data_IF_476955058843
#
_entry.id   IF_476955058843
#
_cell.length_a   1.000
_cell.length_b   1.000
_cell.length_c   1.000
_cell.angle_alpha   90.00
_cell.angle_beta   90.00
_cell.angle_gamma   90.00
#
_symmetry.space_group_name_H-M   'P 1'
#
loop_
_entity.id
_entity.type
_entity.pdbx_description
1 polymer ?
#
# COMPACT_ATOMS: atom_id res chain seq x y z
N UNK A 1 -4.20 17.33 32.24
CA UNK A 1 -4.39 16.22 30.71
C UNK A 1 -3.92 16.71 29.50
N UNK A 2 -3.03 16.57 28.90
CA UNK A 2 -2.71 16.73 27.61
C UNK A 2 -3.43 15.82 26.41
N UNK A 3 -3.90 16.35 25.82
CA UNK A 3 -4.65 15.79 24.57
C UNK A 3 -3.30 15.38 23.09
N UNK A 4 -3.04 14.05 23.45
CA UNK A 4 -2.00 13.85 22.52
C UNK A 4 -2.69 14.20 20.86
N UNK A 5 -1.69 15.08 20.29
CA UNK A 5 -2.62 15.33 18.71
C UNK A 5 -2.46 14.38 18.10
N UNK A 6 -3.24 13.92 17.31
CA UNK A 6 -2.91 13.09 16.52
C UNK A 6 -2.24 13.35 15.12
N UNK A 7 -0.83 13.41 15.51
CA UNK A 7 0.21 13.47 14.49
C UNK A 7 0.14 12.63 13.21
N UNK A 8 -0.88 11.80 12.95
CA UNK A 8 -1.03 10.91 11.36
C UNK A 8 -1.35 11.88 10.95
N UNK A 9 -0.50 12.18 9.69
CA UNK A 9 -0.48 12.85 8.25
C UNK A 9 -1.86 11.70 7.67
N UNK A 10 -3.14 12.20 7.66
CA UNK A 10 -3.56 11.17 6.30
C UNK A 10 -3.46 11.21 5.10
N UNK A 11 -3.34 9.99 4.85
CA UNK A 11 -3.02 9.63 3.41
C UNK A 11 -3.79 10.15 2.80
N UNK A 12 -2.95 10.56 1.31
CA UNK A 12 -3.22 11.53 0.28
C UNK A 12 -3.21 10.15 -1.40
N UNK A 13 -4.62 10.15 -2.03
CA UNK A 13 -4.77 9.90 -2.86
C UNK A 13 -3.70 10.35 -4.28
N UNK A 14 -3.40 11.91 -3.78
CA UNK A 14 -2.64 12.54 -4.61
C UNK A 14 -1.34 12.35 -4.56
N UNK A 15 -0.92 11.63 -3.42
CA UNK A 15 0.36 11.60 -3.26
C UNK A 15 0.53 9.47 -3.41
N UNK A 16 -0.41 9.29 -4.24
CA UNK A 16 -0.11 7.69 -4.35
C UNK A 16 -0.12 6.84 -3.13
N UNK A 17 -0.12 7.49 -1.71
CA UNK A 17 -0.58 6.86 -0.29
C UNK A 17 -2.11 5.71 -0.74
N UNK A 18 -2.04 4.16 -0.47
CA UNK A 18 -2.75 3.80 -0.34
C UNK A 18 -3.28 3.31 1.14
N UNK A 19 -4.45 4.51 1.51
CA UNK A 19 -4.55 3.82 2.81
C UNK A 19 -5.17 2.87 3.56
N UNK A 20 -4.71 2.36 4.26
CA UNK A 20 -4.67 1.08 5.42
C UNK A 20 -5.38 0.87 6.28
N UNK A 21 -6.16 0.63 7.06
CA UNK A 21 -6.92 0.99 8.30
C UNK A 21 -6.34 -0.36 9.39
N UNK A 22 -5.64 -0.32 9.67
CA UNK A 22 -5.39 -1.27 11.02
C UNK A 22 -5.38 -1.07 12.30
N UNK A 23 -6.32 -1.78 12.89
CA UNK A 23 -6.62 -1.49 14.30
C UNK A 23 -7.03 -0.17 15.01
N UNK A 24 -7.49 0.77 13.78
CA UNK A 24 -8.32 2.04 13.88
C UNK A 24 -7.32 2.96 13.70
N UNK A 25 -6.09 2.82 13.10
CA UNK A 25 -4.92 3.53 12.67
C UNK A 25 -5.28 3.58 11.52
N UNK A 26 -4.49 4.83 10.74
CA UNK A 26 -4.77 4.55 8.96
C UNK A 26 -3.52 4.59 9.08
N UNK A 27 -2.84 4.04 8.29
CA UNK A 27 -1.79 3.51 7.94
C UNK A 27 -1.54 3.62 6.37
N UNK A 28 -0.36 4.39 5.67
CA UNK A 28 -0.26 4.93 4.63
C UNK A 28 0.60 3.45 3.87
N UNK A 29 0.49 2.70 2.40
CA UNK A 29 0.92 2.08 1.67
C UNK A 29 1.76 3.21 1.08
N UNK A 30 3.52 2.85 0.91
CA UNK A 30 4.36 3.41 0.03
C UNK A 30 5.21 2.56 -0.97
N UNK A 31 4.80 2.19 -1.90
CA UNK A 31 5.41 0.72 -2.80
C UNK A 31 6.60 1.60 -3.66
N UNK A 32 7.89 1.98 -2.71
CA UNK A 32 8.90 2.51 -3.56
C UNK A 32 9.79 1.12 -3.81
N UNK A 33 10.81 1.82 -4.66
CA UNK A 33 11.79 0.51 -5.34
C UNK A 33 12.20 -0.48 -4.38
N UNK A 34 12.84 0.47 -2.99
CA UNK A 34 13.55 -0.44 -1.93
C UNK A 34 12.05 -1.06 -0.75
N UNK A 35 10.99 -0.96 -1.49
CA UNK A 35 10.14 -1.22 -0.51
C UNK A 35 10.02 -2.64 -1.38
N UNK A 36 9.77 -2.45 -2.59
CA UNK A 36 9.29 -3.42 -3.63
C UNK A 36 10.31 -4.29 -3.56
N UNK A 37 11.55 -4.28 -3.71
CA UNK A 37 13.10 -4.97 -3.51
C UNK A 37 12.76 -5.62 -2.47
N UNK A 38 12.63 -4.96 -1.37
CA UNK A 38 12.71 -5.56 -0.03
C UNK A 38 11.90 -6.94 0.26
N UNK A 39 10.76 -6.27 0.02
CA UNK A 39 9.60 -7.53 0.03
C UNK A 39 9.71 -8.91 -1.14
N UNK A 40 9.94 -8.78 -2.23
CA UNK A 40 10.52 -9.40 -2.80
C UNK A 40 11.65 -10.47 -2.49
N UNK A 41 12.69 -9.85 -1.62
CA UNK A 41 13.88 -10.40 -1.10
C UNK A 41 12.99 -11.36 0.45
N UNK A 42 12.64 -10.61 0.86
CA UNK A 42 11.60 -11.51 2.71
C UNK A 42 10.71 -12.30 1.77
N UNK A 43 10.06 -12.38 0.69
CA UNK A 43 9.02 -13.41 0.27
C UNK A 43 9.67 -14.90 -0.55
N UNK A 44 10.21 -14.49 -1.60
CA UNK A 44 11.68 -15.32 -2.80
C UNK A 44 10.32 -15.06 -3.72
N UNK A 45 9.73 -14.01 -3.85
CA UNK A 45 8.87 -13.88 -5.21
C UNK A 45 8.91 -12.35 -6.06
N UNK A 46 8.79 -12.35 -6.91
CA UNK A 46 9.09 -11.29 -7.68
C UNK A 46 7.49 -10.75 -7.87
N UNK A 47 7.81 -9.54 -7.84
CA UNK A 47 6.38 -8.54 -7.66
C UNK A 47 5.38 -9.09 -9.08
N UNK A 48 5.55 -9.30 -9.61
CA UNK A 48 4.83 -10.15 -10.59
C UNK A 48 3.46 -11.45 -10.62
N UNK A 49 4.30 -12.20 -9.83
CA UNK A 49 4.07 -12.93 -8.92
C UNK A 49 3.01 -13.00 -7.59
N UNK A 50 3.69 -11.73 -6.93
CA UNK A 50 2.99 -11.30 -5.71
C UNK A 50 1.31 -10.37 -6.22
N UNK A 51 1.88 -10.13 -7.23
CA UNK A 51 0.63 -9.18 -7.95
C UNK A 51 -0.76 -10.11 -7.71
N UNK A 52 -0.17 -11.35 -9.27
CA UNK A 52 -1.08 -12.48 -9.69
C UNK A 52 -1.53 -13.00 -8.21
N UNK A 53 -0.46 -13.51 -7.22
CA UNK A 53 -1.29 -14.47 -6.09
C UNK A 53 -2.31 -13.80 -5.42
N UNK A 54 -2.14 -12.35 -5.19
CA UNK A 54 -3.09 -11.08 -4.72
C UNK A 54 -4.31 -11.31 -5.56
N UNK A 55 -4.57 -10.92 -6.60
CA UNK A 55 -5.94 -11.05 -7.35
C UNK A 55 -6.52 -12.37 -7.45
N UNK A 56 -5.81 -13.30 -7.48
CA UNK A 56 -6.20 -14.86 -7.72
C UNK A 56 -6.67 -15.14 -5.75
N UNK A 57 -7.02 -14.37 -5.28
CA UNK A 57 -7.11 -14.85 -3.59
C UNK A 57 -5.72 -15.69 -3.24
N UNK A 58 -4.63 -16.15 -3.61
CA UNK A 58 -3.86 -16.60 -2.92
C UNK A 58 -2.42 -16.25 -2.48
N UNK A 59 -2.34 -15.66 -2.41
CA UNK A 59 -1.48 -14.82 -1.41
C UNK A 59 -1.50 -15.25 -0.11
N UNK A 60 -0.68 -16.13 0.62
CA UNK A 60 -0.02 -15.97 1.77
C UNK A 60 -0.50 -14.81 3.17
N UNK A 61 -0.96 -15.29 4.18
CA UNK A 61 -0.80 -13.58 5.11
C UNK A 61 0.62 -13.74 5.32
N UNK A 62 1.58 -14.10 5.40
CA UNK A 62 3.07 -14.17 6.07
C UNK A 62 3.42 -13.24 4.43
N UNK A 63 3.29 -13.27 3.37
CA UNK A 63 3.73 -12.59 2.51
C UNK A 63 2.78 -11.68 2.03
N UNK A 64 2.04 -11.33 2.45
CA UNK A 64 0.79 -9.95 2.46
C UNK A 64 1.27 -8.92 3.96
N UNK A 65 1.85 -9.82 4.83
CA UNK A 65 2.30 -9.06 6.23
C UNK A 65 3.38 -8.48 5.30
N UNK A 66 5.11 -8.92 4.44
CA UNK A 66 5.58 -8.60 4.50
C UNK A 66 5.58 -7.42 3.45
N UNK A 67 4.79 -7.36 1.94
CA UNK A 67 4.30 -6.34 1.50
C UNK A 67 3.84 -5.19 2.22
N UNK A 68 3.12 -5.41 3.05
CA UNK A 68 2.61 -4.34 3.90
C UNK A 68 3.69 -4.01 4.88
N UNK A 69 4.20 -4.00 4.97
CA UNK A 69 5.12 -3.69 6.18
C UNK A 69 6.25 -2.83 5.32
N UNK A 70 6.81 -3.46 4.58
CA UNK A 70 8.01 -2.48 3.86
C UNK A 70 7.31 -1.49 3.57
N UNK A 71 6.15 -1.46 2.99
CA UNK A 71 5.19 -0.40 2.13
C UNK A 71 5.09 1.03 3.26
N UNK A 72 4.84 0.27 4.43
CA UNK A 72 4.21 1.30 5.64
C UNK A 72 5.84 2.12 6.19
N UNK A 73 6.83 1.22 6.55
CA UNK A 73 8.04 1.30 6.91
C UNK A 73 8.91 2.27 5.76
N UNK A 74 9.05 2.07 4.45
CA UNK A 74 8.75 3.62 2.98
C UNK A 74 8.20 4.48 3.52
N UNK A 75 6.99 4.46 3.56
CA UNK A 75 6.44 5.70 4.18
C UNK A 75 6.72 6.26 5.41
N UNK A 76 6.94 5.73 6.15
CA UNK A 76 7.50 6.17 7.36
C UNK A 76 8.75 7.06 6.96
N UNK A 77 9.87 6.48 6.27
CA UNK A 77 10.96 7.29 6.17
C UNK A 77 10.53 8.41 5.37
N UNK A 78 9.63 8.29 4.19
CA UNK A 78 9.68 9.29 3.38
C UNK A 78 9.10 10.41 4.12
N UNK A 79 7.81 10.39 5.44
CA UNK A 79 7.46 11.28 6.34
C UNK A 79 7.78 11.52 7.54
N UNK A 80 9.35 11.12 7.29
CA UNK A 80 10.27 11.31 8.95
C UNK A 80 9.27 11.04 10.10
N UNK A 81 8.80 9.52 10.11
CA UNK A 81 8.29 8.94 11.06
C UNK A 81 9.04 7.80 11.36
N UNK A 82 10.21 7.62 12.48
CA UNK A 82 10.83 6.56 13.46
C UNK A 82 9.88 5.44 13.65
N UNK A 83 8.77 5.48 14.16
CA UNK A 83 8.45 4.85 14.88
C UNK A 83 7.77 3.66 13.83
N UNK A 84 7.08 3.90 12.59
CA UNK A 84 6.48 3.57 11.65
C UNK A 84 7.45 2.81 10.51
N UNK A 85 8.43 3.85 10.58
CA UNK A 85 9.91 3.05 9.91
C UNK A 85 10.46 2.27 10.53
N UNK A 86 9.96 1.81 11.73
CA UNK A 86 10.80 0.91 12.41
C UNK A 86 9.38 -0.59 12.63
N UNK A 87 8.24 -0.22 11.63
CA UNK A 87 7.44 -1.47 11.85
C UNK A 87 7.97 -2.77 11.91
N UNK A 88 6.72 -3.73 12.51
CA UNK A 88 7.49 -5.38 12.28
C UNK A 88 6.50 -6.23 11.82
N UNK A 89 6.97 -7.08 10.67
CA UNK A 89 6.13 -7.80 9.68
C UNK A 89 5.32 -8.89 10.58
N UNK A 90 5.71 -9.12 11.66
CA UNK A 90 4.60 -10.17 12.68
C UNK A 90 3.68 -9.22 13.25
N UNK A 91 4.14 -8.51 14.18
CA UNK A 91 3.18 -7.15 14.73
C UNK A 91 1.73 -7.07 13.09
N UNK A 92 2.21 -6.64 12.11
CA UNK A 92 1.26 -5.97 11.22
C UNK A 92 0.69 -7.47 10.74
N UNK A 93 0.93 -8.59 10.69
CA UNK A 93 0.33 -9.60 10.63
C UNK A 93 -0.68 -9.91 11.61
N UNK A 94 -0.31 -10.04 12.59
CA UNK A 94 -1.59 -9.73 13.70
C UNK A 94 -2.60 -8.88 13.49
N UNK A 95 -2.04 -7.79 13.06
CA UNK A 95 -3.32 -6.26 12.95
C UNK A 95 -3.94 -6.35 11.57
N UNK A 96 -3.14 -7.19 10.66
CA UNK A 96 -4.15 -7.45 9.38
C UNK A 96 -5.39 -8.54 9.78
N UNK A 97 -4.76 -9.65 10.73
CA UNK A 97 -6.28 -10.44 11.32
C UNK A 97 -7.26 -9.94 12.27
N UNK A 98 -6.19 -8.86 13.12
CA UNK A 98 -7.68 -8.07 13.56
C UNK A 98 -8.50 -6.87 13.36
N UNK A 99 -8.16 -6.75 11.91
CA UNK A 99 -8.81 -5.80 11.07
C UNK A 99 -10.22 -5.24 10.82
N UNK A 100 -11.01 -5.11 10.77
CA UNK A 100 -12.55 -4.90 10.89
C UNK A 100 -12.18 -5.23 8.86
N UNK A 101 -12.83 -6.14 8.59
CA UNK A 101 -13.12 -7.22 7.61
C UNK A 101 -11.79 -8.24 7.12
N UNK A 102 -11.18 -8.08 8.12
CA UNK A 102 -10.02 -9.05 7.96
C UNK A 102 -8.81 -8.90 6.56
N UNK A 103 -8.24 -10.31 6.78
CA UNK A 103 -7.25 -10.75 5.51
C UNK A 103 -7.85 -9.92 4.65
N UNK A 104 -8.97 -10.97 3.73
CA UNK A 104 -9.73 -10.06 2.43
C UNK A 104 -9.55 -8.56 2.14
N UNK A 105 -10.48 -7.71 2.96
CA UNK A 105 -10.21 -6.51 2.95
C UNK A 105 -8.86 -5.98 2.21
N UNK A 106 -7.66 -6.23 3.72
CA UNK A 106 -6.60 -5.91 3.29
C UNK A 106 -5.53 -6.43 1.80
N UNK A 107 -6.45 -7.28 1.52
CA UNK A 107 -5.81 -7.99 0.54
C UNK A 107 -6.39 -7.60 -1.10
N UNK A 108 -7.72 -7.29 -0.65
CA UNK A 108 -8.10 -6.28 -2.04
C UNK A 108 -7.70 -5.03 -2.20
N UNK A 109 -7.30 -4.28 -0.76
CA UNK A 109 -6.09 -2.98 -1.17
C UNK A 109 -5.30 -3.44 -1.65
N UNK A 110 -4.32 -4.22 -1.56
CA UNK A 110 -3.09 -4.38 -1.35
C UNK A 110 -2.48 -4.95 -2.64
N UNK A 111 -3.87 -5.72 -3.07
CA UNK A 111 -3.86 -6.38 -4.71
C UNK A 111 -4.12 -5.12 -5.03
N UNK A 112 -4.98 -4.38 -5.55
CA UNK A 112 -5.29 -3.04 -6.25
C UNK A 112 -4.11 -2.09 -6.63
N UNK A 113 -2.81 -1.93 -5.46
CA UNK A 113 -1.89 -1.27 -5.10
C UNK A 113 -0.60 -2.37 -6.01
N UNK A 114 -0.57 -3.30 -6.01
CA UNK A 114 0.76 -4.46 -6.47
C UNK A 114 0.35 -4.11 -8.28
N UNK A 115 -0.98 -4.80 -8.30
CA UNK A 115 -1.63 -4.06 -9.91
C UNK A 115 -0.96 -2.75 -10.60
N UNK A 116 -1.26 -1.75 -9.78
CA UNK A 116 -0.73 -0.56 -9.95
C UNK A 116 1.21 -0.43 -9.98
N UNK A 117 1.46 -0.82 -9.38
CA UNK A 117 3.58 -0.99 -9.23
C UNK A 117 3.82 -2.24 -10.33
N UNK A 118 3.14 -3.26 -10.43
CA UNK A 118 3.32 -3.63 -11.87
C UNK A 118 3.08 -3.17 -13.42
N UNK A 119 2.65 -2.37 -13.40
CA UNK A 119 1.99 -1.47 -14.44
C UNK A 119 2.75 -0.33 -14.49
N UNK A 120 3.53 0.24 -13.60
CA UNK A 120 4.70 1.48 -13.70
C UNK A 120 3.92 2.46 -12.85
N UNK A 121 2.80 2.93 -12.27
CA UNK A 121 2.31 3.67 -11.99
C UNK A 121 2.42 4.62 -10.77
N UNK A 122 3.88 3.80 -10.14
CA UNK A 122 4.77 4.28 -9.09
C UNK A 122 6.00 5.06 -9.93
N UNK A 123 6.54 6.52 -9.29
CA UNK A 123 7.59 7.09 -9.57
C UNK A 123 8.54 5.97 -8.25
N UNK A 124 10.50 5.65 -8.60
CA UNK A 124 10.52 5.24 -7.97
C UNK A 124 11.23 5.36 -6.43
N UNK A 125 10.28 6.61 -6.31
CA UNK A 125 10.16 6.86 -4.50
C UNK A 125 9.21 6.54 -4.17
N UNK A 126 7.82 5.84 -5.09
CA UNK A 126 7.23 5.31 -4.25
C UNK A 126 5.75 5.93 -4.28
N UNK A 127 5.88 7.05 -5.16
CA UNK A 127 4.92 8.40 -5.48
C UNK A 127 3.74 8.30 -6.77
N UNK A 128 2.77 8.07 -6.75
CA UNK A 128 1.77 7.81 -7.71
C UNK A 128 2.36 8.84 -9.13
N UNK A 129 2.54 8.62 -10.33
CA UNK A 129 2.89 9.33 -10.94
C UNK A 129 1.71 9.81 -11.78
N UNK A 130 1.98 11.50 -12.43
CA UNK A 130 1.05 12.23 -12.94
C UNK A 130 0.42 11.52 -14.18
N UNK A 131 -1.40 11.59 -14.33
CA UNK A 131 -1.57 11.12 -15.30
C UNK A 131 -2.33 9.73 -15.38
N UNK A 132 -2.58 9.05 -13.78
CA UNK A 132 -3.29 7.78 -13.81
C UNK A 132 -4.76 8.20 -12.95
N UNK A 133 -5.02 9.03 -13.16
CA UNK A 133 -6.01 9.51 -13.14
C UNK A 133 -6.64 10.19 -14.63
N UNK A 134 -7.19 8.61 -15.24
CA UNK A 134 -7.74 9.19 -16.16
C UNK A 134 -9.65 9.42 -15.82
N UNK A 135 -9.73 10.47 -15.71
CA UNK A 135 -11.00 11.04 -16.02
C UNK A 135 -11.43 10.76 -17.17
N UNK A 136 -12.32 10.01 -17.35
CA UNK A 136 -13.35 9.57 -18.91
C UNK A 136 -14.20 10.73 -18.68
N UNK A 137 -13.88 12.06 -19.53
CA UNK A 137 -14.86 12.83 -20.00
C UNK A 137 -15.24 11.77 -21.44
N UNK A 138 -15.90 11.56 -21.38
CA UNK A 138 -16.97 10.83 -22.41
C UNK A 138 -16.87 12.19 -23.47
N UNK A 139 -16.83 13.37 -23.42
CA UNK A 139 -16.87 13.86 -24.94
C UNK A 139 -17.65 13.17 -26.05
N UNK A 140 -19.31 13.08 -25.89
CA UNK A 140 -19.21 12.47 -27.43
C UNK A 140 -19.56 13.57 -28.27
N UNK A 141 -18.91 13.43 -29.53
CA UNK A 141 -19.38 14.47 -30.53
C UNK A 141 -20.81 14.34 -31.17
N UNK A 142 -21.41 16.09 -30.65
CA UNK A 142 -22.60 16.38 -30.79
C UNK A 142 -22.31 16.02 -32.90
N UNK A 143 -23.31 15.00 -33.04
CA UNK A 143 -23.77 14.33 -34.67
C UNK A 143 -23.88 15.98 -34.91
N UNK A 144 -23.81 16.99 -35.85
CA UNK A 144 -24.38 17.99 -37.25
C UNK A 144 -24.89 17.10 -38.22
#
# INVERSE_FOLDING_TARGET
>A
MAEAENTARPASEERGEVSLVLDGATMALRPSYEAIFAFEASTDKGLLELARAALEGKMRLADLSQVVTECIRAWGRATQQPSIAASNAVRIGQLIVEAEGGMARVLGIVSGMLSMAVTGNFTASGEVKAGTTTTTTSEVPAES
#
